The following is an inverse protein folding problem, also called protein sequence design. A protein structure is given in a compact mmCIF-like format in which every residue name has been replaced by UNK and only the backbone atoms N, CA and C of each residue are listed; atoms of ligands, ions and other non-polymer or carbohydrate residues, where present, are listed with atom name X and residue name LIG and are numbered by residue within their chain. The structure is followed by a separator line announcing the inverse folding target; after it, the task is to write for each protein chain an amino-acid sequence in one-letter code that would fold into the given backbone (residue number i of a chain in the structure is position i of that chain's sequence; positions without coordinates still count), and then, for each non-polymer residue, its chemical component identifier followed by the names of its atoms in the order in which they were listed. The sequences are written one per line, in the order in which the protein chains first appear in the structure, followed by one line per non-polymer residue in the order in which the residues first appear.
data_IF_359380814232
#
_entry.id   IF_359380814232
#
_cell.length_a   1.000
_cell.length_b   1.000
_cell.length_c   1.000
_cell.angle_alpha   90.00
_cell.angle_beta   90.00
_cell.angle_gamma   90.00
#
_symmetry.space_group_name_H-M   'P 1'
#
loop_
_entity.id
_entity.type
_entity.pdbx_description
1 polymer ?
#
# COMPACT_ATOMS: atom_id res chain seq x y z
N UNK A 1 -15.01 -15.05 0.14
CA UNK A 1 -14.98 -14.16 0.80
C UNK A 1 -13.67 -13.52 1.06
N UNK A 2 -12.70 -14.18 1.43
CA UNK A 2 -10.83 -13.46 1.52
C UNK A 2 -10.94 -12.53 0.60
N UNK A 3 -11.23 -12.86 -0.75
CA UNK A 3 -10.50 -11.91 -1.92
C UNK A 3 -11.48 -10.90 -2.40
N UNK A 4 -12.99 -10.88 -1.49
CA UNK A 4 -13.62 -9.60 -1.42
C UNK A 4 -13.28 -8.69 -0.49
N UNK A 5 -12.59 -9.47 0.54
CA UNK A 5 -12.51 -8.51 1.48
C UNK A 5 -10.90 -7.89 1.37
N UNK A 6 -9.98 -8.50 0.23
CA UNK A 6 -8.87 -7.88 -0.18
C UNK A 6 -9.44 -6.87 -0.97
N UNK A 7 -10.37 -6.92 -1.42
CA UNK A 7 -10.32 -5.67 -2.64
C UNK A 7 -11.51 -4.73 -1.98
N UNK A 8 -12.03 -4.53 -0.64
CA UNK A 8 -12.84 -3.57 -0.28
C UNK A 8 -12.23 -3.27 1.11
N UNK A 9 -10.98 -3.87 1.45
CA UNK A 9 -10.10 -2.80 2.36
C UNK A 9 -9.09 -2.04 1.70
N UNK A 10 -8.73 -2.65 -0.21
CA UNK A 10 -8.14 -1.52 -0.47
C UNK A 10 -8.86 -0.30 -1.17
N UNK A 11 -10.01 -0.25 -0.39
CA UNK A 11 -11.11 1.02 -0.95
C UNK A 11 -11.11 1.48 0.10
N UNK A 12 -12.33 0.86 0.86
CA UNK A 12 -12.41 1.62 2.30
C UNK A 12 -12.47 0.89 3.53
N UNK A 13 -12.61 -0.42 2.96
CA UNK A 13 -12.66 -1.37 4.45
C UNK A 13 -11.64 -1.54 5.60
N UNK A 14 -12.05 -1.32 6.62
CA UNK A 14 -11.06 -1.10 7.81
C UNK A 14 -10.13 -2.36 8.25
N UNK A 15 -10.87 -3.76 8.11
CA UNK A 15 -10.19 -4.44 8.73
C UNK A 15 -9.04 -4.79 7.66
N UNK A 16 -8.06 -5.66 8.29
CA UNK A 16 -6.57 -5.45 7.51
C UNK A 16 -6.86 -7.12 6.96
N UNK A 17 -6.33 -7.86 5.59
CA UNK A 17 -6.48 -8.67 4.57
C UNK A 17 -5.96 -9.99 5.54
N UNK A 18 -4.75 -9.25 6.29
CA UNK A 18 -3.88 -10.43 6.69
C UNK A 18 -4.79 -11.36 7.74
N UNK A 19 -5.30 -10.36 8.56
CA UNK A 19 -6.35 -10.89 9.42
C UNK A 19 -7.00 -12.49 8.99
N UNK A 20 -7.59 -12.56 7.43
CA UNK A 20 -7.90 -13.39 7.35
C UNK A 20 -7.16 -14.41 6.56
N UNK A 21 -5.90 -13.98 5.64
CA UNK A 21 -4.79 -14.59 5.19
C UNK A 21 -4.75 -15.54 5.41
N UNK A 22 -3.84 -15.32 7.01
CA UNK A 22 -3.07 -16.07 7.66
C UNK A 22 -3.67 -16.86 8.16
N UNK A 23 -4.73 -17.34 8.79
CA UNK A 23 -5.93 -18.69 9.23
C UNK A 23 -5.77 -19.29 8.27
N UNK A 24 -6.43 -19.03 6.84
CA UNK A 24 -7.09 -19.99 5.84
C UNK A 24 -5.36 -20.56 5.03
N UNK A 25 -4.34 -19.94 5.12
CA UNK A 25 -3.30 -19.99 4.71
C UNK A 25 -2.64 -21.19 5.45
N UNK A 26 -2.69 -20.88 7.21
CA UNK A 26 -2.33 -22.17 7.92
C UNK A 26 -3.12 -23.33 7.75
N UNK A 27 -4.53 -23.33 7.57
CA UNK A 27 -5.34 -24.19 7.40
C UNK A 27 -5.65 -25.02 6.09
N UNK A 28 -4.53 -24.66 5.13
CA UNK A 28 -4.74 -25.21 4.02
C UNK A 28 -2.84 -24.50 2.83
N UNK A 29 -2.32 -24.92 3.60
CA UNK A 29 -0.73 -25.25 3.20
C UNK A 29 -0.72 -25.11 2.05
N UNK A 30 -0.97 -26.38 1.59
CA UNK A 30 -0.78 -26.96 0.11
C UNK A 30 -1.35 -25.86 -0.94
N UNK A 31 -2.53 -25.17 -0.42
CA UNK A 31 -3.07 -23.71 -1.38
C UNK A 31 -2.73 -22.50 -1.19
N UNK A 32 -1.81 -22.03 -0.22
CA UNK A 32 -1.24 -21.15 0.69
C UNK A 32 -0.84 -19.67 -0.39
N UNK A 33 -0.17 -20.68 -1.37
CA UNK A 33 0.61 -20.12 -2.38
C UNK A 33 -0.48 -19.02 -3.03
N UNK A 34 -1.94 -20.00 -3.75
CA UNK A 34 -2.26 -19.45 -4.41
C UNK A 34 -3.85 -18.62 -4.03
N UNK A 35 -3.61 -18.99 -2.52
CA UNK A 35 -4.29 -17.22 -1.55
C UNK A 35 -3.61 -16.37 -1.79
N UNK A 36 -1.88 -16.58 -1.24
CA UNK A 36 -1.66 -15.25 -1.78
C UNK A 36 -1.39 -14.42 -3.42
N UNK A 37 -1.39 -15.20 -4.27
CA UNK A 37 -1.38 -14.64 -5.61
C UNK A 37 -3.36 -13.77 -5.70
N UNK A 38 -4.09 -14.93 -5.43
CA UNK A 38 -5.33 -14.12 -5.90
C UNK A 38 -5.91 -13.06 -4.67
N UNK A 39 -4.96 -12.91 -3.21
CA UNK A 39 -5.67 -12.29 -2.85
C UNK A 39 -4.78 -10.92 -3.24
N UNK A 40 -3.50 -10.68 -3.69
CA UNK A 40 -2.69 -9.87 -4.40
C UNK A 40 -3.59 -8.80 -5.57
N UNK A 41 -3.75 -9.68 -6.18
CA UNK A 41 -4.84 -9.80 -7.49
C UNK A 41 -6.09 -8.83 -6.95
N UNK A 42 -6.34 -9.79 -6.62
CA UNK A 42 -7.58 -8.68 -5.73
C UNK A 42 -7.43 -7.27 -5.17
N UNK A 43 -6.81 -7.64 -4.15
CA UNK A 43 -6.38 -5.80 -3.28
C UNK A 43 -5.61 -5.26 -4.20
N UNK A 44 -4.83 -5.11 -5.54
CA UNK A 44 -4.70 -4.21 -6.27
C UNK A 44 -6.10 -4.01 -7.92
N UNK A 45 -6.70 -4.73 -7.71
CA UNK A 45 -8.04 -4.11 -8.58
C UNK A 45 -8.40 -3.12 -7.39
N UNK A 46 -9.23 -3.11 -6.15
CA UNK A 46 -9.20 -2.56 -5.09
C UNK A 46 -8.52 -1.61 -5.30
N UNK A 47 -7.26 -1.19 -5.08
CA UNK A 47 -6.40 0.03 -5.19
C UNK A 47 -6.56 1.10 -6.49
N UNK A 48 -6.75 -0.10 -7.71
CA UNK A 48 -7.02 0.34 -8.72
C UNK A 48 -8.66 1.27 -8.97
N UNK A 49 -9.75 0.97 -7.98
CA UNK A 49 -10.68 1.56 -7.67
C UNK A 49 -10.43 3.02 -7.03
N UNK A 50 -9.49 2.30 -5.64
CA UNK A 50 -9.62 4.00 -4.51
C UNK A 50 -8.34 4.96 -5.45
N UNK A 51 -7.60 4.52 -6.24
CA UNK A 51 -6.57 5.33 -7.32
C UNK A 51 -8.07 6.03 -8.33
N UNK A 52 -8.77 5.21 -8.67
CA UNK A 52 -9.50 6.31 -9.33
C UNK A 52 -10.65 6.89 -8.56
N UNK A 53 -11.32 6.61 -7.52
CA UNK A 53 -11.69 7.32 -6.67
C UNK A 53 -11.00 8.91 -6.44
N UNK A 54 -9.54 8.30 -6.45
CA UNK A 54 -8.65 9.79 -5.91
C UNK A 54 -8.62 10.51 -7.18
N UNK A 55 -8.72 9.91 -8.26
CA UNK A 55 -8.36 11.04 -9.77
C UNK A 55 -9.73 11.85 -9.69
N UNK A 56 -10.55 10.95 -10.05
CA UNK A 56 -12.25 11.53 -10.07
C UNK A 56 -12.38 12.52 -9.40
N UNK A 57 -12.40 12.08 -7.79
CA UNK A 57 -12.95 12.95 -6.39
C UNK A 57 -12.27 14.33 -6.66
N UNK A 58 -10.96 14.53 -6.91
CA UNK A 58 -10.12 15.29 -6.48
C UNK A 58 -10.44 16.70 -6.93
N UNK A 59 -10.46 16.43 -8.56
CA UNK A 59 -10.88 17.77 -9.34
C UNK A 59 -12.30 18.30 -9.22
N UNK A 60 -13.24 17.45 -8.36
CA UNK A 60 -14.35 18.19 -8.24
C UNK A 60 -14.58 18.42 -6.88
N UNK A 61 -14.40 17.70 -6.27
CA UNK A 61 -14.23 17.90 -4.15
C UNK A 61 -13.28 18.72 -3.94
N UNK A 62 -12.30 18.18 -4.35
CA UNK A 62 -10.62 17.83 -3.21
C UNK A 62 -10.19 19.04 -3.45
N UNK A 63 -9.76 19.79 -4.62
CA UNK A 63 -9.33 21.02 -5.33
C UNK A 63 -10.33 22.09 -4.27
N UNK A 64 -11.56 21.99 -4.23
CA UNK A 64 -12.05 23.27 -3.52
C UNK A 64 -11.69 23.28 -2.25
N UNK A 65 -11.63 21.97 -1.38
CA UNK A 65 -11.46 21.65 -0.58
C UNK A 65 -10.11 22.77 0.04
N UNK A 66 -8.95 22.42 -0.51
CA UNK A 66 -8.07 22.56 -0.60
C UNK A 66 -7.77 24.47 -0.81
N UNK A 67 -8.43 24.54 -1.47
CA UNK A 67 -8.38 26.04 -2.05
C UNK A 67 -9.57 26.86 -0.34
N UNK A 68 -10.19 26.33 -0.15
CA UNK A 68 -11.04 27.11 0.42
C UNK A 68 -9.99 27.07 2.54
N UNK A 69 -9.48 26.13 2.04
CA UNK A 69 -8.56 26.15 3.72
C UNK A 69 -6.89 26.92 3.52
N UNK A 70 -6.96 27.46 1.73
CA UNK A 70 -5.73 28.44 1.94
C UNK A 70 -4.35 26.85 1.85
N UNK A 71 -4.33 25.73 1.27
CA UNK A 71 -3.39 25.09 1.13
C UNK A 71 -3.29 24.35 0.18
N UNK A 72 -2.84 25.18 -0.57
CA UNK A 72 -3.00 24.96 -2.17
C UNK A 72 -0.90 25.19 -2.70
N UNK A 73 -0.31 26.05 -2.09
CA UNK A 73 0.92 26.09 -1.99
C UNK A 73 1.09 24.75 -1.37
N UNK A 74 1.23 24.20 -0.11
CA UNK A 74 1.60 23.53 0.61
C UNK A 74 1.15 21.63 -0.17
N UNK A 75 -0.16 21.69 -1.26
CA UNK A 75 -0.43 20.56 -1.62
C UNK A 75 0.38 20.62 -2.69
N UNK A 76 1.00 21.68 -3.25
CA UNK A 76 1.69 21.38 -5.03
C UNK A 76 3.14 21.19 -4.55
N UNK A 77 3.71 21.82 -3.34
CA UNK A 77 4.86 21.18 -3.01
C UNK A 77 5.01 19.48 -1.90
N UNK A 78 3.78 19.18 -1.68
CA UNK A 78 3.63 17.83 -1.01
C UNK A 78 3.70 16.92 -2.58
N UNK A 79 2.70 17.41 -3.23
CA UNK A 79 2.82 17.08 -5.08
C UNK A 79 4.01 16.49 -5.66
N UNK A 80 4.47 17.52 -5.61
CA UNK A 80 5.91 17.39 -6.27
C UNK A 80 7.08 16.54 -5.77
N UNK A 81 7.05 16.21 -4.46
CA UNK A 81 7.93 15.75 -3.25
C UNK A 81 7.52 14.26 -3.72
N UNK A 82 6.30 13.86 -3.40
CA UNK A 82 5.50 12.32 -3.55
C UNK A 82 5.34 12.23 -5.36
N UNK A 83 5.57 13.14 -6.26
CA UNK A 83 5.92 12.60 -7.66
C UNK A 83 6.71 11.94 -7.90
N UNK A 84 8.01 12.98 -7.27
CA UNK A 84 9.73 12.35 -7.74
C UNK A 84 9.46 11.02 -7.03
N UNK A 85 9.26 10.89 -6.33
CA UNK A 85 8.96 9.48 -5.46
C UNK A 85 8.26 8.61 -5.57
N UNK A 86 6.97 8.77 -5.76
CA UNK A 86 5.86 7.66 -6.19
C UNK A 86 5.87 6.52 -5.94
N UNK A 87 6.85 6.05 -6.78
CA UNK A 87 6.88 4.90 -7.03
C UNK A 87 7.37 3.73 -5.53
N UNK A 88 8.42 4.60 -4.67
CA UNK A 88 8.78 4.36 -3.31
C UNK A 88 7.48 4.23 -2.87
N UNK A 89 7.11 5.56 -2.75
CA UNK A 89 5.74 5.49 -1.69
C UNK A 89 4.73 4.65 -1.96
N UNK A 90 4.23 4.18 -3.08
CA UNK A 90 3.30 2.86 -3.43
C UNK A 90 3.75 1.95 -2.43
N UNK A 91 5.28 1.92 -2.95
CA UNK A 91 5.72 0.23 -2.30
C UNK A 91 5.69 0.31 -1.16
N UNK A 92 6.31 1.10 0.20
CA UNK A 92 6.26 1.04 1.39
C UNK A 92 4.56 0.97 1.55
N UNK A 93 3.80 1.85 1.05
CA UNK A 93 2.37 1.22 1.75
C UNK A 93 2.18 0.22 1.08
N UNK A 94 2.30 -0.72 0.40
CA UNK A 94 1.34 -1.84 -0.05
C UNK A 94 2.24 -2.80 0.91
N UNK A 95 3.47 -2.44 1.16
CA UNK A 95 4.59 -3.52 1.71
C UNK A 95 4.33 -3.39 3.40
N UNK A 96 4.34 -2.42 3.72
CA UNK A 96 4.22 -2.16 5.19
C UNK A 96 2.66 -2.24 6.08
N UNK A 97 2.50 -2.18 7.27
CA UNK A 97 1.12 -2.05 7.62
C UNK A 97 0.40 -1.40 7.70
N UNK A 98 0.95 -0.44 6.88
CA UNK A 98 0.31 1.26 6.42
C UNK A 98 -1.17 0.90 5.77
N UNK A 99 -2.21 1.55 5.90
CA UNK A 99 -3.73 1.40 5.36
C UNK A 99 -3.51 1.93 3.80
N UNK A 100 -2.85 0.74 2.55
CA UNK A 100 -2.47 0.69 1.12
C UNK A 100 -3.50 1.43 0.56
N UNK A 101 -4.77 1.67 0.91
CA UNK A 101 -6.07 2.42 0.39
C UNK A 101 -5.69 4.30 0.67
N UNK A 102 -5.20 4.23 1.82
CA UNK A 102 -4.34 5.98 1.45
C UNK A 102 -3.60 6.21 0.37
N UNK A 103 -2.60 5.20 0.08
CA UNK A 103 -1.46 5.40 -0.92
C UNK A 103 -2.08 4.97 -2.41
N UNK A 104 -3.58 4.56 -2.25
CA UNK A 104 -4.23 4.04 -3.70
C UNK A 104 -5.01 5.58 -3.97
N UNK A 105 -5.32 6.25 -3.34
CA UNK A 105 -6.29 7.24 -3.31
C UNK A 105 -5.55 8.41 -3.78
N UNK A 106 -4.60 8.58 -2.51
CA UNK A 106 -3.42 9.89 -3.17
C UNK A 106 -2.71 9.85 -4.02
N UNK A 107 -2.46 8.73 -4.77
CA UNK A 107 -1.34 8.40 -5.82
C UNK A 107 -2.96 9.06 -6.80
N UNK A 108 -4.05 8.66 -6.72
CA UNK A 108 -4.72 8.87 -7.82
C UNK A 108 -4.90 10.68 -7.79
N UNK A 109 -4.92 11.60 -6.04
CA UNK A 109 -5.30 12.80 -6.39
C UNK A 109 -4.06 13.66 -7.07
N UNK A 110 -2.63 12.91 -6.65
CA UNK A 110 -1.95 13.54 -6.93
C UNK A 110 -1.26 12.91 -8.31
N UNK A 111 -1.98 12.30 -8.86
CA UNK A 111 -2.16 12.44 -10.86
C UNK A 111 -0.61 11.63 -11.15
N UNK A 112 -0.16 10.28 -10.22
CA UNK A 112 0.51 9.85 -10.20
C UNK A 112 0.59 8.65 -11.47
N UNK A 113 1.32 8.18 -12.57
CA UNK A 113 0.95 7.58 -13.77
C UNK A 113 0.53 5.95 -12.84
N UNK A 114 -1.23 5.94 -13.86
CA UNK A 114 -1.43 4.52 -13.80
C UNK A 114 -0.84 3.23 -13.71
N UNK A 115 -0.23 3.02 -14.84
CA UNK A 115 0.74 1.97 -15.54
C UNK A 115 2.09 1.85 -13.41
N UNK A 116 2.77 3.01 -13.69
CA UNK A 116 3.48 2.48 -12.49
C UNK A 116 3.06 2.35 -11.35
N UNK A 117 1.68 3.17 -10.78
CA UNK A 117 1.21 2.83 -9.71
C UNK A 117 0.24 1.19 -9.70
N UNK A 118 0.19 0.28 -10.67
CA UNK A 118 -0.20 -0.88 -10.71
C UNK A 118 0.72 -1.62 -10.52
N UNK A 119 1.80 -1.09 -11.38
CA UNK A 119 3.12 -2.60 -11.18
C UNK A 119 3.63 -2.32 -9.87
N UNK A 120 4.09 -0.98 -9.22
CA UNK A 120 4.83 -1.21 -8.00
C UNK A 120 2.91 -1.61 -6.82
N UNK A 121 2.24 -1.83 -7.03
CA UNK A 121 0.98 -2.31 -6.20
C UNK A 121 1.37 -3.41 -5.99
N UNK A 122 1.46 -3.99 -7.16
CA UNK A 122 1.28 -5.51 -7.60
C UNK A 122 2.72 -6.39 -6.73
N UNK A 123 4.05 -5.25 -7.09
CA UNK A 123 5.07 -5.66 -6.53
C UNK A 123 4.92 -5.96 -4.91
N UNK A 124 4.50 -4.38 -4.69
CA UNK A 124 4.59 -4.44 -2.93
C UNK A 124 3.57 -5.34 -2.26
N UNK A 125 2.16 -5.11 -2.72
CA UNK A 125 1.48 -6.10 -2.14
C UNK A 125 1.53 -7.68 -2.07
N UNK A 126 1.83 -7.86 -3.59
CA UNK A 126 2.37 -9.15 -3.95
C UNK A 126 3.32 -9.97 -3.34
N UNK A 127 4.57 -9.00 -2.91
CA UNK A 127 5.77 -9.57 -2.03
C UNK A 127 5.50 -9.49 -0.65
N UNK A 128 4.24 -8.68 0.31
CA UNK A 128 3.86 -8.91 0.87
C UNK A 128 3.22 -10.18 1.44
N UNK A 129 2.02 -10.40 1.04
CA UNK A 129 1.07 -11.77 0.97
C UNK A 129 1.69 -12.93 0.64
N UNK A 130 2.91 -12.39 -0.57
CA UNK A 130 3.50 -14.31 -0.76
C UNK A 130 4.48 -14.53 0.43
N UNK A 131 5.08 -13.51 0.76
CA UNK A 131 5.87 -13.85 2.08
C UNK A 131 5.21 -14.27 2.93
N UNK A 132 4.19 -13.32 3.42
CA UNK A 132 2.85 -14.04 4.70
C UNK A 132 2.78 -15.53 4.59
N UNK A 133 2.17 -15.74 3.71
CA UNK A 133 1.88 -17.09 3.17
C UNK A 133 2.72 -18.33 2.71
N UNK A 134 3.42 -17.68 2.50
CA UNK A 134 5.25 -18.73 2.33
C UNK A 134 5.69 -18.42 4.25
N UNK A 135 5.55 -17.82 4.78
CA UNK A 135 6.15 -18.37 6.31
C UNK A 135 4.96 -19.32 6.85
N UNK A 136 3.78 -18.99 6.82
CA UNK A 136 2.67 -19.99 6.61
C UNK A 136 2.96 -21.48 6.62
N UNK A 137 3.27 -21.50 5.10
CA UNK A 137 3.56 -22.88 4.60
C UNK A 137 4.65 -23.74 5.30
N UNK A 138 5.55 -23.00 5.36
CA UNK A 138 7.26 -23.56 6.32
C UNK A 138 7.08 -23.43 7.77
N UNK A 139 6.44 -22.74 8.36
CA UNK A 139 6.65 -22.63 9.81
C UNK A 139 5.38 -22.37 10.56
N UNK A 140 4.36 -22.80 9.84
CA UNK A 140 3.59 -23.07 10.75
C UNK A 140 2.34 -21.88 11.31
N UNK A 141 2.15 -22.57 12.52
CA UNK A 141 1.85 -21.06 13.89
C UNK A 141 2.89 -20.33 14.29
N UNK A 142 4.22 -20.83 13.85
CA UNK A 142 4.97 -19.60 14.55
C UNK A 142 4.99 -18.68 13.72
N UNK A 143 4.47 -18.39 12.25
CA UNK A 143 4.36 -17.37 11.39
C UNK A 143 3.90 -16.46 11.63
N UNK A 144 2.79 -16.57 12.51
CA UNK A 144 2.34 -15.51 13.06
C UNK A 144 2.81 -14.70 14.23
N UNK A 145 3.68 -14.81 14.94
CA UNK A 145 4.66 -14.02 15.97
C UNK A 145 5.44 -13.89 15.06
N UNK A 146 6.51 -14.18 14.25
CA UNK A 146 7.26 -13.52 13.40
C UNK A 146 6.66 -12.82 12.73
N UNK A 147 5.67 -12.77 11.52
CA UNK A 147 4.81 -11.70 10.72
C UNK A 147 4.71 -10.67 11.68
N UNK A 148 3.82 -11.01 13.07
CA UNK A 148 3.58 -9.62 13.60
C UNK A 148 4.98 -8.66 14.34
N UNK A 149 6.05 -9.64 14.69
CA UNK A 149 7.53 -8.85 15.15
C UNK A 149 7.94 -8.13 13.94
N UNK A 150 8.14 -8.85 12.38
CA UNK A 150 9.07 -8.17 11.93
C UNK A 150 8.25 -7.50 11.31
N UNK A 151 7.00 -7.40 11.06
CA UNK A 151 6.66 -6.39 10.03
C UNK A 151 6.36 -4.74 10.41
N UNK A 152 6.22 -4.80 12.09
CA UNK A 152 6.48 -3.56 12.23
C UNK A 152 7.81 -2.81 12.45
N UNK A 153 8.63 -3.90 12.54
CA UNK A 153 9.97 -3.70 12.84
C UNK A 153 11.14 -3.21 10.83
N UNK A 154 10.14 -3.57 10.21
CA UNK A 154 10.54 -3.60 8.43
C UNK A 154 9.66 -1.83 8.05
N UNK A 155 8.27 -1.81 8.84
CA UNK A 155 7.97 -0.79 8.61
C UNK A 155 8.73 0.50 9.52
N UNK A 156 8.97 0.60 10.51
CA UNK A 156 10.06 1.46 10.96
C UNK A 156 11.27 1.74 10.00
N UNK A 157 12.19 0.49 9.52
CA UNK A 157 12.98 0.89 8.65
C UNK A 157 12.91 1.35 7.36
N UNK A 158 11.89 1.09 6.82
CA UNK A 158 11.84 1.87 5.52
C UNK A 158 10.91 2.47 5.75
N UNK A 159 10.42 3.16 6.78
CA UNK A 159 10.04 5.41 6.95
C UNK A 159 11.06 5.92 7.27
N UNK A 160 12.20 5.59 8.44
CA UNK A 160 13.55 6.12 8.55
C UNK A 160 14.60 6.03 7.29
N UNK A 161 14.10 5.05 6.69
CA UNK A 161 15.67 4.93 4.57
C UNK A 161 14.59 5.55 3.77
N UNK A 162 13.30 5.96 3.83
CA UNK A 162 12.85 6.78 3.01
C UNK A 162 12.85 8.28 3.71
N UNK A 163 12.68 8.72 4.94
CA UNK A 163 13.28 10.29 5.27
C UNK A 163 14.48 10.30 4.88
N UNK A 164 15.53 9.10 5.53
CA UNK A 164 16.78 9.54 5.09
C UNK A 164 17.31 9.99 3.56
N UNK A 165 16.38 9.11 2.68
CA UNK A 165 16.70 9.87 1.46
C UNK A 165 16.06 10.84 0.78
N UNK A 166 15.42 11.81 1.27
CA UNK A 166 14.60 12.53 0.81
C UNK A 166 15.84 13.90 1.67
N UNK A 167 16.20 13.74 2.87
CA UNK A 167 16.67 14.86 3.52
C UNK A 167 18.09 14.82 2.81
N UNK A 168 18.81 13.64 2.52
CA UNK A 168 20.16 13.73 1.75
C UNK A 168 20.31 14.00 0.37
N UNK A 169 18.82 13.81 -0.28
CA UNK A 169 19.15 14.95 -1.85
C UNK A 169 18.65 16.05 -1.01
N UNK A 170 18.07 16.74 -0.32
CA UNK A 170 17.79 18.43 0.00
C UNK A 170 18.75 18.82 -0.01
N UNK A 171 20.00 18.37 1.09
CA UNK A 171 21.28 18.95 1.00
C UNK A 171 21.95 18.60 0.58
N UNK A 172 21.85 17.61 -0.92
CA UNK A 172 22.84 17.91 -1.57
C UNK A 172 22.17 18.80 -2.77
N UNK A 173 21.22 19.13 -2.97
CA UNK A 173 20.56 20.10 -4.06
C UNK A 173 20.89 21.61 -3.24
N UNK A 174 20.99 21.87 -2.63
CA UNK A 174 21.35 22.82 -1.54
C UNK A 174 22.76 23.33 -1.42
#
# INVERSE_FOLDING_TARGET
YLYAIAFSESIFFPVPTDTFLIPMALANREKAISLGLYTTLFSVIGGAVGYLIGLLFFDTVGINIIKNFNLLEKFEIFSASVKDYGYFFIFIAGFTPIPYKIAAITSGVIGISFPIFIIFSFLSRGLRFLLEVFLCQKIGDKAIDIIKKYSFLLTIILIISFIGIIVIKEAILN
#
